data_IF_749979059721
#
_entry.id   IF_749979059721
#
_cell.length_a   1.000
_cell.length_b   1.000
_cell.length_c   1.000
_cell.angle_alpha   90.00
_cell.angle_beta   90.00
_cell.angle_gamma   90.00
#
_symmetry.space_group_name_H-M   'P 1'
#
loop_
_entity.id
_entity.type
_entity.pdbx_description
1 polymer ?
#
# COMPACT_ATOMS: atom_id res chain seq x y z
N UNK A 1 -38.70 -15.00 3.25
CA UNK A 1 -37.51 -15.87 2.43
C UNK A 1 -36.24 -14.95 2.26
N UNK A 2 -35.60 -15.02 3.62
CA UNK A 2 -34.54 -15.19 4.05
C UNK A 2 -33.07 -16.46 3.97
N UNK A 3 -32.74 -16.53 3.33
CA UNK A 3 -31.52 -18.01 3.19
C UNK A 3 -30.31 -17.21 2.91
N UNK A 4 -29.47 -17.46 4.01
CA UNK A 4 -28.05 -17.83 4.09
C UNK A 4 -26.91 -16.96 3.15
N UNK A 5 -25.96 -16.16 3.66
CA UNK A 5 -24.85 -16.14 3.36
C UNK A 5 -24.30 -16.12 4.10
N UNK A 6 -23.71 -16.83 4.77
CA UNK A 6 -22.73 -17.59 5.81
C UNK A 6 -22.46 -18.70 5.18
N UNK A 7 -22.07 -18.63 4.39
CA UNK A 7 -21.06 -20.65 3.98
C UNK A 7 -20.19 -20.60 3.03
N UNK A 8 -18.81 -19.42 3.27
CA UNK A 8 -17.69 -19.44 2.82
C UNK A 8 -16.48 -19.16 3.01
N UNK A 9 -16.98 -19.33 4.80
CA UNK A 9 -16.07 -19.16 6.43
C UNK A 9 -15.09 -20.58 6.20
N UNK A 10 -15.71 -21.61 5.74
CA UNK A 10 -15.34 -23.05 6.50
C UNK A 10 -14.71 -23.74 5.87
N UNK A 11 -14.58 -23.73 4.02
CA UNK A 11 -14.08 -24.42 3.30
C UNK A 11 -12.21 -24.28 2.34
N UNK A 12 -11.60 -23.95 3.08
CA UNK A 12 -10.07 -24.25 2.96
C UNK A 12 -9.67 -25.05 4.50
N UNK A 13 -10.28 -25.38 5.14
CA UNK A 13 -9.83 -26.60 6.27
C UNK A 13 -10.78 -28.09 5.41
N UNK A 14 -9.80 -28.68 5.22
CA UNK A 14 -10.25 -29.85 5.02
C UNK A 14 -9.45 -30.79 3.53
N UNK A 15 -8.37 -30.63 3.58
CA UNK A 15 -7.56 -32.02 2.63
C UNK A 15 -5.88 -31.73 3.12
N UNK A 16 -5.76 -32.75 4.24
CA UNK A 16 -4.48 -32.98 4.68
C UNK A 16 -4.99 -34.12 5.83
N UNK A 17 -5.12 -35.42 6.13
CA UNK A 17 -5.11 -36.30 6.75
C UNK A 17 -3.82 -36.59 7.54
N UNK A 18 -3.69 -36.54 8.89
CA UNK A 18 -3.33 -37.19 9.67
C UNK A 18 -1.00 -37.54 9.80
N UNK A 19 -0.86 -36.19 10.39
CA UNK A 19 -0.36 -36.45 11.58
C UNK A 19 0.54 -35.54 12.61
N UNK A 20 -0.19 -35.30 14.01
CA UNK A 20 1.12 -34.60 15.11
C UNK A 20 0.30 -33.35 15.17
N UNK A 21 -0.25 -33.20 16.05
CA UNK A 21 -0.82 -31.65 16.83
C UNK A 21 0.24 -30.59 17.16
N UNK A 22 -0.17 -29.77 17.50
CA UNK A 22 0.38 -28.77 17.84
C UNK A 22 0.90 -27.74 16.61
N UNK A 23 0.58 -26.82 15.78
CA UNK A 23 1.24 -25.56 15.19
C UNK A 23 0.00 -24.92 14.78
N UNK A 24 -1.45 -24.72 15.22
CA UNK A 24 -2.21 -24.30 14.45
C UNK A 24 -2.75 -22.60 15.23
N UNK A 25 -2.18 -22.80 16.20
CA UNK A 25 -2.81 -21.39 17.57
C UNK A 25 -1.69 -20.35 17.24
N UNK A 26 -0.35 -20.28 16.62
CA UNK A 26 0.11 -19.14 16.89
C UNK A 26 0.38 -17.84 15.64
N UNK A 27 -0.41 -18.17 14.64
CA UNK A 27 -0.77 -17.33 13.42
C UNK A 27 -1.29 -16.78 13.24
N UNK A 28 -3.07 -17.13 13.90
CA UNK A 28 -3.83 -16.62 13.90
C UNK A 28 -3.85 -15.54 14.97
N UNK A 29 -3.20 -16.04 16.07
CA UNK A 29 -2.54 -15.23 17.36
C UNK A 29 -1.56 -13.76 16.81
N UNK A 30 -1.33 -14.18 15.56
CA UNK A 30 -0.15 -12.90 14.95
C UNK A 30 -1.10 -11.77 14.48
N UNK A 31 -2.06 -12.16 13.25
CA UNK A 31 -3.34 -11.47 12.58
C UNK A 31 -3.62 -10.51 13.69
N UNK A 32 -3.80 -11.56 14.85
CA UNK A 32 -5.37 -10.97 16.30
C UNK A 32 -4.37 -10.10 16.82
N UNK A 33 -2.71 -10.32 17.37
CA UNK A 33 -2.35 -9.15 18.29
C UNK A 33 -1.73 -8.05 16.79
N UNK A 34 -1.51 -7.99 15.45
CA UNK A 34 -1.26 -6.65 14.99
C UNK A 34 -2.42 -6.11 14.72
N UNK A 35 -4.00 -6.91 14.52
CA UNK A 35 -5.15 -6.05 14.39
C UNK A 35 -5.35 -5.32 15.84
N UNK A 36 -4.79 -5.69 17.05
CA UNK A 36 -5.04 -4.75 18.10
C UNK A 36 -4.31 -4.09 18.29
N UNK A 37 -3.01 -4.17 17.57
CA UNK A 37 -2.10 -2.59 17.62
C UNK A 37 -2.15 -1.92 16.81
N UNK A 38 -2.76 -2.25 15.23
CA UNK A 38 -2.66 -1.72 14.16
C UNK A 38 -3.92 -0.68 14.15
N UNK A 39 -5.10 -1.70 14.28
CA UNK A 39 -6.90 -1.58 13.99
C UNK A 39 -6.87 -1.91 12.70
N UNK A 40 -7.45 -0.62 12.43
CA UNK A 40 -7.97 -0.19 10.88
C UNK A 40 -6.49 0.18 9.86
N UNK A 41 -5.61 0.24 9.86
CA UNK A 41 -4.41 0.58 9.36
C UNK A 41 -3.68 -0.93 9.39
N UNK A 42 -4.10 -1.78 9.52
CA UNK A 42 -3.42 -3.28 8.94
C UNK A 42 -4.67 -4.06 8.19
N UNK A 43 -4.54 -4.05 6.75
CA UNK A 43 -5.48 -4.65 5.68
C UNK A 43 -4.64 -6.34 5.46
N UNK A 44 -5.26 -7.06 5.57
CA UNK A 44 -5.09 -8.17 4.71
C UNK A 44 -5.18 -8.72 4.13
N UNK A 45 -4.63 -9.80 2.94
CA UNK A 45 -4.68 -10.50 1.65
C UNK A 45 -6.35 -10.91 1.40
N UNK A 46 -7.11 -11.26 2.43
CA UNK A 46 -8.36 -12.03 2.95
C UNK A 46 -9.16 -10.60 2.50
N UNK A 47 -9.13 -9.28 3.44
CA UNK A 47 -9.96 -8.16 3.10
C UNK A 47 -9.79 -7.77 1.73
N UNK A 48 -9.04 -7.13 1.26
CA UNK A 48 -8.71 -7.53 -0.27
C UNK A 48 -9.13 -7.78 -1.44
N UNK A 49 -9.41 -9.00 -0.68
CA UNK A 49 -10.21 -10.83 -1.99
C UNK A 49 -11.27 -9.80 -1.40
N UNK A 50 -11.76 -10.05 -0.56
CA UNK A 50 -13.07 -9.69 -0.21
C UNK A 50 -13.93 -8.56 -0.81
N UNK A 51 -13.36 -7.57 -0.98
CA UNK A 51 -13.47 -5.58 -1.23
C UNK A 51 -13.18 -5.69 -3.08
N UNK A 52 -11.95 -6.59 -3.56
CA UNK A 52 -11.08 -6.11 -4.89
C UNK A 52 -11.66 -7.29 -6.36
N UNK A 53 -11.54 -7.27 -6.90
CA UNK A 53 -11.71 -8.48 -7.78
C UNK A 53 -10.35 -8.95 -7.91
N UNK A 54 -9.53 -9.09 -7.02
CA UNK A 54 -8.27 -9.42 -6.73
C UNK A 54 -8.13 -10.64 -5.91
N UNK A 55 -7.75 -11.68 -6.01
CA UNK A 55 -7.77 -13.23 -5.48
C UNK A 55 -6.04 -13.85 -5.08
N UNK A 56 -5.90 -14.25 -3.83
CA UNK A 56 -4.78 -15.11 -3.29
C UNK A 56 -4.88 -16.30 -3.49
N UNK A 57 -3.69 -17.26 -4.11
CA UNK A 57 -3.81 -18.62 -3.92
C UNK A 57 -3.61 -18.72 -2.74
N UNK A 58 -4.03 -19.87 -1.91
CA UNK A 58 -4.30 -20.93 -0.44
C UNK A 58 -1.69 -20.25 -0.55
N UNK A 59 -1.02 -20.65 -1.84
CA UNK A 59 0.31 -20.83 -1.34
C UNK A 59 0.70 -19.05 -1.19
N UNK A 60 -0.20 -18.10 -2.13
CA UNK A 60 -0.19 -16.77 -1.46
C UNK A 60 -0.27 -15.72 -0.12
N UNK A 61 -1.34 -16.95 0.72
CA UNK A 61 -1.44 -16.60 1.53
C UNK A 61 -0.80 -17.17 3.01
N UNK A 62 -0.06 -18.24 2.68
CA UNK A 62 0.55 -18.64 3.39
C UNK A 62 1.73 -17.85 3.63
N UNK A 63 2.29 -17.36 2.36
CA UNK A 63 3.77 -16.73 2.09
C UNK A 63 3.44 -15.64 2.87
N UNK A 64 2.47 -14.79 3.05
CA UNK A 64 1.92 -13.63 4.03
C UNK A 64 1.80 -14.25 5.25
N UNK A 65 1.40 -15.32 5.90
CA UNK A 65 1.59 -15.85 7.73
C UNK A 65 3.06 -16.04 7.56
N UNK A 66 3.90 -16.99 6.49
CA UNK A 66 5.18 -17.29 7.13
C UNK A 66 6.28 -16.03 6.89
N UNK A 67 5.71 -14.89 6.59
CA UNK A 67 7.08 -13.45 6.41
C UNK A 67 6.08 -12.48 7.06
N UNK A 68 5.76 -12.39 8.20
CA UNK A 68 5.64 -11.14 9.01
C UNK A 68 6.63 -9.93 9.43
N UNK A 69 6.27 -9.12 9.37
CA UNK A 69 6.61 -8.07 10.05
C UNK A 69 7.25 -8.43 11.05
N UNK A 70 8.07 -7.93 12.11
CA UNK A 70 8.69 -8.40 13.20
C UNK A 70 7.81 -7.27 14.08
N UNK A 71 7.33 -8.11 15.59
CA UNK A 71 6.79 -7.11 16.27
C UNK A 71 6.96 -5.32 16.45
N UNK A 72 8.32 -5.32 17.00
CA UNK A 72 9.09 -4.07 16.91
C UNK A 72 8.76 -3.00 15.41
N UNK A 73 8.45 -3.96 14.50
CA UNK A 73 8.11 -2.82 13.20
C UNK A 73 6.44 -2.61 13.66
N UNK A 74 5.71 -3.30 13.63
CA UNK A 74 4.69 -3.64 13.84
C UNK A 74 3.74 -2.18 15.08
N UNK A 75 4.90 -2.06 16.36
CA UNK A 75 4.86 -0.97 17.51
C UNK A 75 5.36 0.07 16.61
N UNK A 76 6.45 0.30 15.95
CA UNK A 76 7.11 1.26 14.95
C UNK A 76 5.91 1.73 14.53
N UNK A 77 5.19 1.17 13.14
CA UNK A 77 4.33 1.34 12.45
C UNK A 77 3.38 2.45 13.25
N UNK A 78 2.88 1.92 14.42
CA UNK A 78 2.01 2.63 15.38
C UNK A 78 1.97 3.69 15.55
N UNK A 79 3.03 4.11 16.31
CA UNK A 79 4.10 5.18 16.37
C UNK A 79 4.07 6.05 15.22
N UNK A 80 4.60 6.07 14.59
CA UNK A 80 4.48 6.97 13.16
C UNK A 80 3.78 7.29 12.08
N UNK A 81 2.49 6.37 12.78
CA UNK A 81 1.39 6.89 11.67
C UNK A 81 1.39 5.98 10.44
N UNK A 82 2.31 4.36 10.19
CA UNK A 82 2.56 3.71 9.19
C UNK A 82 1.04 3.02 9.07
N UNK A 83 0.81 2.43 7.88
CA UNK A 83 -0.16 1.56 8.08
C UNK A 83 0.82 -0.13 7.52
N UNK A 84 -0.13 -1.25 7.51
CA UNK A 84 0.61 -2.13 7.36
C UNK A 84 -0.01 -2.95 5.87
N UNK A 85 0.07 -3.09 4.85
CA UNK A 85 -1.15 -3.50 3.80
C UNK A 85 -0.37 -4.48 2.87
N UNK A 86 -0.86 -5.47 2.71
CA UNK A 86 -0.64 -6.64 2.22
C UNK A 86 -0.64 -6.00 0.56
N UNK A 87 0.84 -6.27 -0.08
CA UNK A 87 0.39 -6.19 -1.69
C UNK A 87 0.35 -7.03 -2.29
N UNK A 88 0.08 -6.66 -3.47
CA UNK A 88 -0.80 -7.37 -4.72
C UNK A 88 -0.53 -9.08 -4.58
N UNK A 89 -1.28 -10.25 -5.03
CA UNK A 89 -0.71 -11.19 -5.45
C UNK A 89 0.55 -11.70 -6.06
N UNK A 90 0.50 -10.92 -7.44
CA UNK A 90 2.19 -11.06 -8.08
C UNK A 90 2.13 -9.54 -8.04
N UNK A 91 3.51 -9.33 -9.04
CA UNK A 91 4.18 -8.66 -9.04
C UNK A 91 3.37 -7.56 -9.75
N UNK A 92 2.82 -6.52 -9.76
CA UNK A 92 1.93 -5.01 -10.64
C UNK A 92 2.82 -3.70 -10.80
N UNK A 93 2.62 -3.40 -11.87
CA UNK A 93 3.44 -2.67 -12.08
C UNK A 93 1.92 -0.83 -12.07
N UNK A 94 1.84 0.12 -12.49
CA UNK A 94 1.06 1.25 -11.48
C UNK A 94 0.26 1.10 -13.05
N UNK A 95 0.12 0.58 -14.26
CA UNK A 95 -0.77 0.39 -15.56
C UNK A 95 -1.27 -1.19 -15.02
N UNK A 96 -0.90 -1.76 -14.49
CA UNK A 96 -1.68 -2.96 -14.10
C UNK A 96 -3.04 -3.26 -13.08
N UNK A 97 -2.09 -1.77 -11.89
CA UNK A 97 -2.40 -1.75 -10.63
C UNK A 97 -4.17 -1.25 -12.08
N UNK A 98 -3.77 -0.14 -12.44
CA UNK A 98 -5.32 0.85 -13.11
C UNK A 98 -6.43 -0.18 -13.84
N UNK A 99 -5.46 -1.18 -14.39
CA UNK A 99 -6.50 -1.97 -15.39
C UNK A 99 -7.22 -3.05 -14.44
N UNK A 100 -6.54 -3.85 -12.92
CA UNK A 100 -7.44 -4.71 -12.29
C UNK A 100 -8.23 -3.70 -11.48
N UNK A 101 -8.31 -2.85 -11.74
CA UNK A 101 -9.31 -1.73 -10.17
C UNK A 101 -10.49 -1.14 -11.11
N UNK A 102 -11.48 -0.98 -10.53
CA UNK A 102 -12.81 0.07 -10.97
C UNK A 102 -11.63 1.26 -11.32
N UNK A 103 -12.56 1.82 -12.50
CA UNK A 103 -11.64 2.96 -13.40
C UNK A 103 -11.98 4.56 -12.83
N UNK A 104 -12.96 4.61 -11.81
CA UNK A 104 -13.03 5.68 -10.82
C UNK A 104 -12.22 6.05 -9.32
N UNK A 105 -11.56 4.46 -9.37
CA UNK A 105 -10.12 4.66 -8.28
C UNK A 105 -9.05 5.51 -9.03
N UNK A 106 -8.88 6.22 -9.61
CA UNK A 106 -8.29 7.33 -10.59
C UNK A 106 -8.78 8.14 -11.58
N UNK A 107 -7.66 9.09 -11.02
CA UNK A 107 -8.52 10.20 -12.13
C UNK A 107 -8.25 9.90 -13.52
N UNK A 108 -8.75 10.24 -14.92
CA UNK A 108 -9.30 10.36 -16.12
C UNK A 108 -7.87 10.98 -16.63
N UNK A 109 -6.77 10.24 -16.63
CA UNK A 109 -5.24 10.64 -16.81
C UNK A 109 -4.88 9.65 -17.56
N UNK A 110 -4.32 9.71 -18.58
CA UNK A 110 -3.13 8.44 -19.83
C UNK A 110 -2.02 9.11 -19.67
N UNK A 111 -1.16 9.98 -19.12
CA UNK A 111 -0.49 11.21 -19.78
C UNK A 111 0.43 9.94 -18.79
N UNK A 112 0.84 9.08 -18.08
CA UNK A 112 1.73 7.98 -17.64
C UNK A 112 1.65 6.36 -18.42
N UNK A 113 0.75 6.26 -19.32
CA UNK A 113 0.97 5.71 -19.66
C UNK A 113 2.16 5.19 -20.96
N UNK A 114 2.73 6.13 -21.21
CA UNK A 114 3.70 6.07 -22.04
C UNK A 114 5.21 6.12 -21.44
N UNK A 115 5.05 6.45 -19.88
CA UNK A 115 6.50 6.45 -19.36
C UNK A 115 7.13 5.53 -18.66
N UNK A 116 8.07 5.25 -18.41
CA UNK A 116 9.10 4.24 -18.08
C UNK A 116 8.37 3.47 -16.65
N UNK A 117 8.20 4.61 -15.84
CA UNK A 117 8.16 4.19 -14.22
C UNK A 117 6.47 3.62 -14.19
N UNK A 118 5.49 4.13 -15.08
CA UNK A 118 4.35 3.30 -15.32
C UNK A 118 4.26 1.86 -15.50
N UNK A 119 5.07 1.93 -16.49
CA UNK A 119 5.40 -0.19 -16.52
C UNK A 119 6.76 -0.73 -15.91
N UNK A 120 7.84 -0.10 -14.85
CA UNK A 120 8.51 -0.54 -15.07
C UNK A 120 8.56 -0.12 -13.13
N UNK A 121 7.61 0.44 -12.67
CA UNK A 121 7.36 0.39 -11.05
C UNK A 121 6.91 -0.44 -10.48
N UNK A 122 7.17 -1.09 -9.94
CA UNK A 122 6.29 -2.86 -9.51
C UNK A 122 6.43 -2.37 -8.03
N UNK A 123 5.10 -3.12 -7.43
CA UNK A 123 5.00 -3.40 -5.85
C UNK A 123 4.84 -4.81 -5.87
N UNK A 124 5.37 -5.57 -5.37
CA UNK A 124 6.01 -6.43 -4.91
C UNK A 124 4.77 -7.58 -4.08
N UNK A 125 4.51 -8.89 -3.84
CA UNK A 125 3.62 -9.66 -3.26
C UNK A 125 4.26 -9.90 -1.75
N UNK A 126 4.54 -8.71 -1.39
CA UNK A 126 4.71 -8.83 -0.11
C UNK A 126 4.07 -7.87 1.52
N UNK A 127 4.27 -7.84 2.50
CA UNK A 127 3.65 -6.77 3.24
C UNK A 127 4.64 -5.33 2.99
N UNK A 128 3.83 -4.02 2.73
CA UNK A 128 4.01 -3.00 2.92
C UNK A 128 3.58 -2.30 3.92
N UNK A 129 4.66 -1.13 4.89
CA UNK A 129 4.89 -0.64 5.42
C UNK A 129 4.97 1.11 5.27
N UNK A 130 3.52 1.71 4.84
CA UNK A 130 3.61 3.04 4.22
C UNK A 130 2.83 3.75 5.11
N UNK A 131 4.15 5.10 4.91
CA UNK A 131 3.16 6.04 5.81
C UNK A 131 1.45 6.85 5.51
N UNK A 132 0.62 6.95 6.33
CA UNK A 132 -0.68 7.21 5.84
C UNK A 132 -0.47 9.10 5.44
N UNK A 133 0.50 9.88 5.74
CA UNK A 133 0.30 11.15 5.42
C UNK A 133 2.04 11.65 4.65
N UNK A 134 2.66 12.58 4.79
CA UNK A 134 3.36 13.48 4.42
C UNK A 134 4.77 12.82 6.14
N UNK A 135 5.60 12.79 5.43
CA UNK A 135 6.67 12.41 6.59
C UNK A 135 7.05 14.46 6.82
N UNK A 136 6.85 14.22 8.46
CA UNK A 136 6.14 15.37 9.20
C UNK A 136 7.35 16.51 8.79
N UNK A 137 7.04 17.98 8.48
CA UNK A 137 7.89 18.65 8.44
C UNK A 137 8.26 18.67 6.46
N UNK A 138 8.11 18.25 5.90
CA UNK A 138 8.36 18.07 4.66
C UNK A 138 7.26 18.64 3.37
N UNK A 139 6.78 19.43 3.72
CA UNK A 139 6.17 20.72 3.26
C UNK A 139 6.89 21.80 3.27
N UNK A 140 7.25 22.53 2.27
CA UNK A 140 7.65 23.94 2.09
C UNK A 140 9.16 23.83 1.78
N UNK A 141 9.09 22.41 1.23
CA UNK A 141 10.76 21.75 0.67
C UNK A 141 10.81 21.77 -0.54
N UNK A 142 11.98 21.91 -1.12
CA UNK A 142 12.80 21.56 -2.61
C UNK A 142 12.97 19.70 -2.81
N UNK A 143 12.93 19.30 -3.27
CA UNK A 143 13.16 16.97 -3.55
C UNK A 143 14.42 17.22 -2.20
N UNK A 144 15.81 17.96 -2.47
CA UNK A 144 16.72 17.55 -1.70
C UNK A 144 16.79 17.49 -0.14
N UNK A 145 15.84 18.82 0.00
CA UNK A 145 15.78 19.26 1.39
C UNK A 145 14.51 18.03 2.01
N UNK A 146 13.50 17.71 1.35
CA UNK A 146 12.77 16.74 1.70
C UNK A 146 13.34 15.28 1.88
N UNK A 147 14.01 14.97 1.05
CA UNK A 147 14.85 13.48 0.98
C UNK A 147 15.49 13.50 1.92
N UNK A 148 16.49 14.79 2.50
CA UNK A 148 16.77 14.73 4.15
C UNK A 148 15.95 14.33 5.05
N UNK A 149 14.70 14.30 4.95
CA UNK A 149 13.95 14.12 5.79
C UNK A 149 13.39 12.63 5.91
N UNK A 150 13.40 12.04 4.47
CA UNK A 150 13.29 10.57 4.95
C UNK A 150 14.46 9.36 5.42
N UNK A 151 14.90 9.18 6.62
CA UNK A 151 15.41 8.66 7.38
C UNK A 151 15.50 7.25 7.69
N UNK A 152 17.03 6.78 7.41
CA UNK A 152 16.99 5.63 7.24
C UNK A 152 16.00 4.80 8.98
N UNK A 153 15.52 3.28 8.96
CA UNK A 153 15.42 2.44 7.82
C UNK A 153 14.14 2.74 6.71
N UNK A 154 13.58 4.15 6.71
CA UNK A 154 12.66 4.51 6.10
C UNK A 154 13.24 4.72 4.33
N UNK A 155 13.03 4.54 3.59
CA UNK A 155 12.92 4.88 2.08
C UNK A 155 11.89 5.39 1.42
N UNK A 156 12.14 6.07 0.22
CA UNK A 156 10.99 7.04 -1.14
C UNK A 156 10.16 5.90 -1.35
N UNK A 157 8.99 5.63 -1.25
CA UNK A 157 8.24 4.34 -2.28
C UNK A 157 8.25 4.94 -3.42
N UNK A 158 7.95 4.10 -4.38
CA UNK A 158 7.63 4.19 -5.75
C UNK A 158 6.19 4.29 -6.22
N UNK A 159 5.76 5.20 -7.23
CA UNK A 159 4.87 4.81 -7.65
C UNK A 159 3.50 3.96 -7.45
N UNK A 160 3.82 2.58 -7.64
CA UNK A 160 2.63 1.38 -8.01
C UNK A 160 2.72 1.42 -6.35
N UNK A 161 3.76 1.32 -5.39
CA UNK A 161 3.93 1.21 -4.30
C UNK A 161 2.58 1.66 -3.35
N UNK A 162 2.96 3.03 -3.30
CA UNK A 162 2.15 4.37 -2.94
C UNK A 162 0.77 4.44 -3.39
N UNK A 163 0.22 4.05 -4.80
CA UNK A 163 -1.10 3.98 -5.12
C UNK A 163 -1.55 2.86 -4.80
N UNK A 164 -0.82 2.02 -4.89
CA UNK A 164 -1.27 0.30 -4.27
C UNK A 164 -2.06 0.28 -2.90
N UNK A 165 -1.32 0.75 -2.15
CA UNK A 165 -1.37 1.00 -0.64
C UNK A 165 -2.66 1.89 -0.16
N UNK A 166 -2.71 3.20 -0.79
CA UNK A 166 -3.91 4.37 -0.34
C UNK A 166 -4.81 3.93 -0.93
N UNK A 167 -5.13 3.44 -2.48
CA UNK A 167 -6.29 2.04 -3.04
C UNK A 167 -6.77 1.80 -2.10
N UNK A 168 -6.11 0.21 -1.80
CA UNK A 168 -6.05 -0.83 -1.07
C UNK A 168 -6.67 -0.06 0.38
N UNK A 169 -6.26 1.09 0.96
CA UNK A 169 -7.19 2.02 1.82
C UNK A 169 -8.20 2.40 1.72
N UNK A 170 -8.70 3.08 0.91
CA UNK A 170 -9.91 3.15 0.38
C UNK A 170 -11.14 1.75 -0.17
N UNK A 171 -10.41 1.60 -0.40
CA UNK A 171 -11.54 -0.37 -1.13
C UNK A 171 -11.68 -0.84 -0.14
N UNK A 172 -10.69 -0.65 1.23
CA UNK A 172 -11.46 -1.78 2.87
C UNK A 172 -11.87 -1.18 3.63
N UNK A 173 -11.06 0.05 3.58
CA UNK A 173 -11.82 0.77 4.74
C UNK A 173 -12.68 2.10 4.36
N UNK A 174 -13.03 2.65 3.09
CA UNK A 174 -13.52 3.65 2.51
C UNK A 174 -13.09 5.15 2.89
N UNK A 175 -12.29 5.04 3.32
CA UNK A 175 -11.82 6.50 3.44
C UNK A 175 -10.62 6.47 2.32
N UNK A 176 -11.09 8.06 1.98
CA UNK A 176 -9.86 8.24 1.31
C UNK A 176 -8.83 9.67 2.26
N UNK A 177 -7.31 8.41 1.35
CA UNK A 177 -5.94 9.16 2.19
C UNK A 177 -5.33 10.16 1.06
N UNK A 178 -4.73 11.46 2.04
CA UNK A 178 -4.37 12.16 1.09
C UNK A 178 -5.22 13.12 0.06
N UNK A 179 -6.45 13.61 0.97
CA UNK A 179 -7.05 13.95 -0.03
C UNK A 179 -6.86 15.81 -0.45
N UNK A 180 -5.96 16.54 0.22
CA UNK A 180 -5.89 17.83 -0.17
C UNK A 180 -4.42 18.26 -0.31
N UNK A 181 -4.10 17.15 -0.87
CA UNK A 181 -1.94 17.31 -0.66
C UNK A 181 -1.79 16.42 -1.67
N UNK A 182 -0.41 16.39 -2.38
CA UNK A 182 0.30 15.47 -2.82
C UNK A 182 2.07 14.79 -2.20
N UNK A 183 2.32 13.42 -2.40
CA UNK A 183 3.48 13.06 -1.71
C UNK A 183 4.51 12.74 -2.87
N UNK A 184 5.47 13.49 -3.11
CA UNK A 184 6.54 12.96 -4.18
C UNK A 184 6.90 11.41 -3.94
N UNK A 185 7.16 10.49 -4.93
CA UNK A 185 7.55 9.60 -4.66
C UNK A 185 9.15 9.04 -5.01
N UNK A 186 9.41 8.15 -5.01
CA UNK A 186 11.25 8.19 -6.13
C UNK A 186 10.54 7.79 -7.55
N UNK A 187 9.61 7.58 -8.01
CA UNK A 187 9.57 7.48 -9.67
C UNK A 187 9.57 8.75 -10.02
N UNK A 188 10.32 9.01 -11.36
CA UNK A 188 10.93 10.02 -11.95
C UNK A 188 9.90 9.59 -13.59
N UNK A 189 9.51 11.31 -14.15
CA UNK A 189 9.17 11.04 -15.57
C UNK A 189 10.19 10.83 -16.79
N UNK A 190 9.55 11.00 -17.86
CA UNK A 190 10.47 10.58 -18.63
C UNK A 190 11.71 11.90 -18.79
N UNK A 191 10.73 12.99 -18.55
CA UNK A 191 11.30 14.44 -18.34
C UNK A 191 12.45 14.84 -17.48
N UNK A 192 12.50 14.08 -16.26
CA UNK A 192 13.24 14.31 -15.02
C UNK A 192 12.45 15.08 -13.68
N UNK A 193 11.14 14.23 -13.86
CA UNK A 193 10.48 15.09 -12.81
C UNK A 193 9.73 14.12 -11.57
N UNK A 194 9.85 14.40 -10.29
CA UNK A 194 9.38 13.03 -9.92
C UNK A 194 8.05 12.95 -10.06
N UNK A 195 7.68 11.57 -9.78
CA UNK A 195 6.22 11.76 -9.44
C UNK A 195 5.71 11.87 -8.13
N UNK A 196 4.02 12.43 -8.24
CA UNK A 196 3.49 13.19 -7.15
C UNK A 196 1.93 12.32 -7.16
N UNK A 197 1.49 11.30 -5.99
CA UNK A 197 0.81 10.62 -5.61
C UNK A 197 -0.27 11.49 -5.00
N UNK A 198 -1.56 11.51 -5.10
CA UNK A 198 -2.62 12.19 -3.29
C UNK A 198 -3.61 12.89 -4.21
N UNK A 199 -4.17 14.33 -3.58
CA UNK A 199 -5.64 14.88 -3.85
C UNK A 199 -6.64 13.67 -4.45
N UNK A 200 -6.57 12.45 -3.20
CA UNK A 200 -7.47 11.22 -3.65
C UNK A 200 -9.01 12.12 -3.29
N UNK A 201 -10.04 11.78 -3.79
CA UNK A 201 -10.92 12.01 -3.84
C UNK A 201 -11.97 11.41 -4.39
N UNK A 202 -13.80 11.93 -4.40
CA UNK A 202 -14.62 11.02 -5.82
C UNK A 202 -14.00 11.09 -6.80
N UNK A 203 -13.72 11.89 -7.36
CA UNK A 203 -12.91 11.73 -8.95
C UNK A 203 -11.75 11.29 -8.76
N UNK A 204 -11.33 10.52 -8.01
CA UNK A 204 -9.99 9.12 -8.24
C UNK A 204 -8.48 9.53 -7.82
N UNK A 205 -7.78 8.69 -7.19
CA UNK A 205 -6.21 9.22 -7.10
C UNK A 205 -5.72 9.83 -8.28
N UNK A 206 -5.33 10.76 -8.33
CA UNK A 206 -4.37 12.30 -9.02
C UNK A 206 -3.10 11.71 -9.27
N UNK A 207 -2.43 11.48 -9.95
CA UNK A 207 -0.99 11.31 -10.30
C UNK A 207 -0.28 12.54 -11.72
N UNK A 208 0.71 13.25 -11.16
CA UNK A 208 1.38 14.59 -11.63
C UNK A 208 2.93 14.72 -11.64
N UNK A 209 3.55 14.98 -12.10
CA UNK A 209 5.08 15.37 -12.41
C UNK A 209 5.18 16.95 -12.87
N UNK A 210 5.17 17.66 -11.50
CA UNK A 210 5.89 19.08 -11.88
C UNK A 210 7.22 19.41 -12.25
N UNK A 211 7.65 20.38 -13.07
CA UNK A 211 9.18 20.62 -13.78
C UNK A 211 9.65 21.40 -12.74
N UNK A 212 9.07 21.25 -11.46
CA UNK A 212 10.21 22.63 -10.25
C UNK A 212 10.78 21.61 -9.45
N UNK A 213 10.82 20.79 -9.14
CA UNK A 213 11.62 19.62 -8.06
C UNK A 213 13.10 20.79 -7.32
N UNK A 214 13.94 21.80 -7.69
CA UNK A 214 14.87 22.17 -7.57
C UNK A 214 14.38 23.48 -6.92
N UNK A 215 13.20 24.62 -7.43
CA UNK A 215 13.26 25.83 -7.14
C UNK A 215 11.95 25.90 -6.13
N UNK A 216 10.58 24.53 -6.54
CA UNK A 216 9.33 24.92 -5.57
C UNK A 216 9.15 24.44 -4.42
N UNK A 217 9.06 25.27 -3.63
CA UNK A 217 8.48 25.11 -2.05
C UNK A 217 6.89 25.12 -2.04
N UNK A 218 5.86 24.04 -2.64
CA UNK A 218 5.07 23.98 -3.10
C UNK A 218 4.26 23.94 -1.27
N UNK A 219 3.35 24.76 -0.94
CA UNK A 219 2.79 24.36 0.71
C UNK A 219 2.01 23.20 0.36
N UNK A 220 1.85 22.18 -0.83
CA UNK A 220 0.49 21.27 -0.90
C UNK A 220 1.32 19.84 -1.03
N UNK A 221 2.91 20.23 -0.95
CA UNK A 221 3.74 18.86 -1.21
C UNK A 221 4.53 18.39 -0.20
N UNK A 222 4.00 17.16 0.16
CA UNK A 222 4.87 16.71 0.73
C UNK A 222 6.12 15.56 0.38
N UNK A 223 6.43 14.63 1.11
CA UNK A 223 7.14 13.56 0.17
C UNK A 223 6.56 11.80 1.07
N UNK A 224 6.88 11.28 -0.07
CA UNK A 224 5.93 9.51 0.60
C UNK A 224 7.52 9.29 1.75
N UNK A 225 6.93 7.99 2.14
CA UNK A 225 8.07 7.22 3.17
C UNK A 225 7.05 5.76 3.49
N UNK A 226 8.00 4.83 3.12
CA UNK A 226 7.73 3.41 3.16
C UNK A 226 8.64 2.96 3.62
N UNK A 227 8.64 1.76 4.58
CA UNK A 227 9.76 1.02 5.56
C UNK A 227 10.17 -0.24 5.07
N UNK A 228 10.87 -1.03 5.20
CA UNK A 228 10.57 -2.12 4.12
C UNK A 228 10.40 -3.45 5.73
N UNK A 229 9.75 -3.99 5.42
CA UNK A 229 9.10 -5.08 6.44
C UNK A 229 10.40 -6.47 6.82
N UNK A 230 11.63 -5.99 6.34
CA UNK A 230 13.17 -6.38 6.85
C UNK A 230 14.31 -6.13 7.07
N UNK A 231 14.44 -5.92 8.24
CA UNK A 231 16.27 -6.57 8.18
C UNK A 231 16.14 -7.62 8.89
#
# INVERSE_FOLDING_TARGET
MKKNIFFFLALVFVCCCNKNSETDDGLSGWYENVKKVLGEDFITPEEISATCRIQYSPQQLIYFMDHPPDYDNIIWCKNNGFMLVAGPPNDMNLLQIRHSMEKTLFCNQYWYTGEWFGKNDWVKPSWLMVRKREVPHSKHKNWMEQKTLVRQPEYIPNVAELAWAVIMYKKVRGVYLLPNYMLRTSSVSDDGHHVEVGKFDEGGLLLTHFSLDYNNRNKLMGIASARPPKN
#
